data_IF_328319022075
#
_entry.id   IF_328319022075
#
_cell.length_a   1.000
_cell.length_b   1.000
_cell.length_c   1.000
_cell.angle_alpha   90.00
_cell.angle_beta   90.00
_cell.angle_gamma   90.00
#
_symmetry.space_group_name_H-M   'P 1'
#
loop_
_entity.id
_entity.type
_entity.pdbx_description
1 polymer ?
#
# COMPACT_ATOMS: atom_id res chain seq x y z
N UNK A 1 2.72 -11.87 -19.19
CA UNK A 1 1.59 -11.11 -20.08
C UNK A 1 2.29 -10.23 -21.32
N UNK A 2 1.61 -10.54 -22.62
CA UNK A 2 1.71 -9.83 -23.89
C UNK A 2 2.03 -8.51 -23.59
N UNK A 3 2.72 -7.53 -23.84
CA UNK A 3 2.65 -5.97 -23.75
C UNK A 3 1.31 -5.28 -24.16
N UNK A 4 0.82 -5.91 -25.72
CA UNK A 4 -0.72 -5.59 -25.80
C UNK A 4 -1.32 -5.84 -25.38
N UNK A 5 -1.72 -6.93 -24.62
CA UNK A 5 -2.90 -6.85 -22.80
C UNK A 5 -2.86 -6.10 -22.32
N UNK A 6 -1.26 -5.74 -21.68
CA UNK A 6 -0.92 -5.21 -20.36
C UNK A 6 -1.68 -3.82 -20.60
N UNK A 7 -1.14 -2.98 -21.92
CA UNK A 7 -1.10 -1.42 -22.27
C UNK A 7 -2.97 -1.81 -22.71
N UNK A 8 -3.91 -2.60 -22.72
CA UNK A 8 -5.07 -2.70 -22.70
C UNK A 8 -5.83 -2.32 -21.36
N UNK A 9 -5.34 -3.61 -20.84
CA UNK A 9 -5.78 -3.56 -19.35
C UNK A 9 -5.45 -2.10 -18.77
N UNK A 10 -4.29 -1.72 -18.97
CA UNK A 10 -3.81 -0.44 -17.97
C UNK A 10 -4.64 1.02 -18.46
N UNK A 11 -5.31 0.88 -19.75
CA UNK A 11 -5.87 2.15 -20.13
C UNK A 11 -7.25 1.90 -19.64
N UNK A 12 -8.16 0.72 -19.35
CA UNK A 12 -9.31 -0.03 -18.89
C UNK A 12 -9.08 0.70 -17.75
N UNK A 13 -8.07 0.22 -16.78
CA UNK A 13 -8.17 0.58 -15.69
C UNK A 13 -7.96 2.55 -15.35
N UNK A 14 -7.47 3.39 -16.44
CA UNK A 14 -7.67 4.30 -15.74
C UNK A 14 -8.83 4.95 -15.87
N UNK A 15 -9.36 4.47 -17.80
CA UNK A 15 -10.44 5.65 -17.59
C UNK A 15 -11.64 4.93 -16.44
N UNK A 16 -11.77 3.82 -16.47
CA UNK A 16 -12.87 3.19 -15.48
C UNK A 16 -12.70 4.05 -13.93
N UNK A 17 -11.59 4.38 -13.70
CA UNK A 17 -10.73 4.83 -12.23
C UNK A 17 -10.84 6.47 -12.00
N UNK A 18 -11.07 7.25 -13.39
CA UNK A 18 -10.43 8.30 -13.41
C UNK A 18 -8.79 8.71 -13.40
N UNK A 19 -8.15 7.84 -13.42
CA UNK A 19 -6.71 7.54 -13.33
C UNK A 19 -5.81 8.50 -14.02
N UNK A 20 -4.89 9.50 -13.88
CA UNK A 20 -4.03 9.94 -14.86
C UNK A 20 -2.75 8.93 -15.30
N UNK A 21 -2.55 7.90 -14.42
CA UNK A 21 -1.97 6.73 -14.76
C UNK A 21 -2.29 5.59 -13.88
N UNK A 22 -1.62 4.24 -15.02
CA UNK A 22 -1.74 2.52 -14.14
C UNK A 22 -0.54 1.98 -14.58
N UNK A 23 -0.32 1.61 -13.86
CA UNK A 23 1.09 0.13 -13.92
C UNK A 23 0.46 -0.76 -13.39
N UNK A 24 0.41 -2.14 -13.99
CA UNK A 24 0.17 -3.60 -14.04
C UNK A 24 1.45 -3.89 -13.68
N UNK A 25 1.09 -4.73 -12.45
CA UNK A 25 2.00 -5.76 -11.45
C UNK A 25 1.21 -7.36 -11.74
N UNK A 26 2.27 -8.24 -11.29
CA UNK A 26 1.88 -9.81 -11.32
C UNK A 26 1.21 -10.07 -10.50
N UNK A 27 1.18 -9.35 -9.14
CA UNK A 27 0.23 -9.88 -8.03
C UNK A 27 0.37 -8.66 -6.97
N UNK A 28 -0.47 -8.88 -5.81
CA UNK A 28 -0.91 -7.80 -5.41
C UNK A 28 -0.25 -7.76 -4.21
N UNK A 29 0.77 -8.20 -3.71
CA UNK A 29 2.11 -8.22 -3.24
C UNK A 29 3.13 -7.45 -3.88
N UNK A 30 3.33 -7.33 -4.90
CA UNK A 30 3.95 -6.07 -6.14
C UNK A 30 3.36 -4.61 -6.20
N UNK A 31 1.95 -4.91 -6.28
CA UNK A 31 1.16 -3.63 -6.28
C UNK A 31 1.68 -2.42 -5.02
N UNK A 32 1.50 -3.50 -3.78
CA UNK A 32 1.74 -2.58 -2.61
C UNK A 32 3.86 -2.32 -2.66
N UNK A 33 4.47 -3.31 -2.38
CA UNK A 33 5.92 -2.74 -2.43
C UNK A 33 6.25 -1.60 -3.44
N UNK A 34 5.75 -1.72 -4.97
CA UNK A 34 6.18 -0.91 -5.86
C UNK A 34 6.58 0.84 -5.56
N UNK A 35 5.30 1.04 -5.13
CA UNK A 35 5.20 2.45 -4.64
C UNK A 35 5.64 3.14 -3.04
N UNK A 36 6.36 1.70 -2.63
CA UNK A 36 6.36 1.57 -1.36
C UNK A 36 8.29 2.39 -1.27
N UNK A 37 8.70 1.65 -2.33
CA UNK A 37 9.90 1.78 -2.89
C UNK A 37 10.45 2.75 -3.69
N UNK A 38 9.50 3.19 -4.18
CA UNK A 38 9.33 5.22 -4.85
C UNK A 38 9.65 6.22 -4.45
N UNK A 39 9.15 5.89 -2.98
CA UNK A 39 9.38 6.54 -2.01
C UNK A 39 10.80 7.10 -1.38
N UNK A 40 11.44 6.10 -1.62
CA UNK A 40 13.20 6.49 -0.90
C UNK A 40 12.52 6.44 0.33
N UNK A 41 12.18 5.19 1.03
CA UNK A 41 11.90 5.04 2.60
C UNK A 41 13.07 5.28 2.95
N UNK A 42 13.61 4.95 4.67
CA UNK A 42 14.67 5.23 5.36
C UNK A 42 14.11 3.66 6.84
N UNK A 43 15.45 3.76 6.91
CA UNK A 43 15.12 2.69 8.03
C UNK A 43 13.99 3.46 9.23
N UNK A 44 14.34 4.47 9.79
CA UNK A 44 13.48 5.20 10.89
C UNK A 44 11.91 5.81 10.39
N UNK A 45 12.03 5.75 8.60
CA UNK A 45 10.25 6.12 8.17
C UNK A 45 9.13 4.75 8.90
N UNK A 46 8.06 5.73 9.00
CA UNK A 46 6.87 4.82 9.77
C UNK A 46 6.06 4.65 8.71
N UNK A 47 5.46 3.51 8.34
CA UNK A 47 4.28 3.56 7.52
C UNK A 47 2.81 2.58 8.72
N UNK A 48 2.02 3.90 8.69
CA UNK A 48 0.92 3.12 9.28
C UNK A 48 -0.06 2.36 8.70
N UNK A 49 -0.09 1.11 9.34
CA UNK A 49 -0.94 -0.03 8.87
C UNK A 49 -1.79 -0.87 10.11
N UNK A 50 -2.26 -1.68 9.76
CA UNK A 50 -3.10 -2.57 10.72
C UNK A 50 -2.74 -4.01 10.65
N UNK A 51 -2.43 -4.80 11.72
CA UNK A 51 -2.38 -6.06 12.05
C UNK A 51 -3.23 -7.37 11.62
N UNK A 52 -4.55 -6.85 11.38
CA UNK A 52 -5.48 -7.79 10.99
C UNK A 52 -5.65 -7.46 9.66
N UNK A 53 -4.69 -8.21 8.35
CA UNK A 53 -4.35 -8.32 7.15
C UNK A 53 -3.54 -9.49 6.64
N UNK A 54 -3.27 -9.36 5.52
CA UNK A 54 -2.72 -10.62 4.37
C UNK A 54 -1.22 -10.25 4.49
N UNK A 55 -0.22 -10.83 5.05
CA UNK A 55 1.18 -10.83 5.50
C UNK A 55 1.77 -9.97 4.55
N UNK A 56 1.66 -9.76 3.43
CA UNK A 56 2.29 -8.55 2.46
C UNK A 56 2.15 -7.51 2.68
N UNK A 57 1.38 -6.59 3.62
CA UNK A 57 0.62 -5.68 3.64
C UNK A 57 2.18 -5.37 4.97
N UNK A 58 2.26 -6.05 5.26
CA UNK A 58 3.61 -5.57 6.68
C UNK A 58 4.78 -6.12 5.96
N UNK A 59 4.93 -6.93 5.63
CA UNK A 59 6.48 -7.73 4.63
C UNK A 59 6.52 -6.56 3.87
N UNK A 60 5.62 -5.94 3.03
CA UNK A 60 6.10 -4.91 1.80
C UNK A 60 6.88 -3.59 2.68
N UNK A 61 6.03 -3.15 3.76
CA UNK A 61 6.65 -2.04 4.26
C UNK A 61 8.25 -2.27 5.02
N UNK A 62 8.14 -4.10 5.63
CA UNK A 62 9.86 -3.78 6.28
C UNK A 62 10.40 -3.93 4.63
N UNK A 63 10.47 -4.82 3.75
CA UNK A 63 10.93 -5.26 2.29
C UNK A 63 11.37 -3.26 1.78
N UNK A 64 10.62 -2.38 1.94
CA UNK A 64 10.89 -1.16 1.09
C UNK A 64 11.68 -0.34 2.38
N UNK A 65 11.84 -1.35 3.56
CA UNK A 65 13.07 -0.50 4.61
C UNK A 65 13.00 0.47 5.26
N UNK A 66 11.31 0.46 5.83
CA UNK A 66 10.45 1.04 6.94
C UNK A 66 9.91 0.09 8.05
N UNK A 67 9.36 1.06 8.79
CA UNK A 67 8.92 0.07 10.10
C UNK A 67 7.26 0.76 9.91
N UNK A 68 6.67 -0.87 10.08
CA UNK A 68 5.34 -0.95 9.92
C UNK A 68 4.84 -0.10 11.45
N UNK A 69 4.00 0.69 11.42
CA UNK A 69 3.01 1.16 13.16
C UNK A 69 1.49 0.76 12.78
N UNK A 70 1.28 -0.33 13.94
CA UNK A 70 0.22 -1.30 14.04
C UNK A 70 -1.09 0.25 14.26
N UNK A 71 -1.87 0.64 13.77
CA UNK A 71 -3.66 0.50 14.10
C UNK A 71 -4.23 -0.16 14.12
N UNK A 72 -5.61 -0.23 15.26
CA UNK A 72 -6.45 -1.45 15.89
C UNK A 72 -7.20 -0.88 14.39
N UNK A 73 -8.29 -2.87 14.36
CA UNK A 73 -9.33 -2.39 13.56
C UNK A 73 -10.61 -1.89 14.18
N UNK A 74 -11.55 -1.26 13.58
CA UNK A 74 -13.26 -1.49 14.04
C UNK A 74 -13.43 -2.64 14.27
N UNK A 75 -14.61 -3.19 15.31
CA UNK A 75 -14.76 -4.23 15.47
C UNK A 75 -16.20 -4.61 14.66
N UNK A 76 -17.04 -4.04 13.94
CA UNK A 76 -17.95 -4.17 13.30
C UNK A 76 -17.81 -4.24 11.77
N UNK A 77 -16.59 -3.48 11.10
CA UNK A 77 -16.16 -4.00 9.76
C UNK A 77 -15.33 -4.76 9.24
N UNK A 78 -14.23 -4.78 10.56
CA UNK A 78 -12.56 -5.64 10.66
C UNK A 78 -11.81 -4.47 9.16
N UNK A 79 -12.22 -3.20 9.13
CA UNK A 79 -11.36 -2.20 8.65
C UNK A 79 -9.93 -1.36 9.71
N UNK A 80 -9.62 -0.60 8.86
CA UNK A 80 -8.05 -0.37 10.17
C UNK A 80 -9.43 0.88 10.87
N UNK A 81 -8.90 1.34 12.23
CA UNK A 81 -9.79 2.38 12.56
C UNK A 81 -9.39 3.67 12.38
N UNK A 82 -10.06 4.29 11.32
CA UNK A 82 -9.15 5.91 11.04
C UNK A 82 -9.34 6.57 12.17
N UNK A 83 -10.33 6.64 13.51
CA UNK A 83 -9.81 7.43 14.68
C UNK A 83 -8.79 7.65 15.49
N UNK A 84 -8.40 6.53 15.09
CA UNK A 84 -6.86 5.91 15.68
C UNK A 84 -5.56 6.51 14.94
N UNK A 85 -5.88 6.71 13.91
CA UNK A 85 -4.18 6.73 12.87
C UNK A 85 -4.19 8.16 13.38
N UNK A 86 -4.63 9.35 13.58
CA UNK A 86 -4.15 10.93 14.07
C UNK A 86 -2.95 10.46 15.11
N UNK A 87 -3.46 9.50 16.65
CA UNK A 87 -2.69 9.35 17.68
C UNK A 87 -1.39 8.44 17.15
N UNK A 88 -1.51 7.81 16.08
CA UNK A 88 0.10 6.95 15.66
C UNK A 88 1.18 7.75 14.73
N UNK A 89 0.30 9.05 14.41
CA UNK A 89 1.46 9.85 13.31
C UNK A 89 2.26 10.32 14.44
N UNK A 90 3.84 10.08 13.96
CA UNK A 90 4.84 11.01 14.38
C UNK A 90 5.26 11.94 13.59
N UNK A 91 6.63 12.29 13.53
CA UNK A 91 7.56 13.31 12.94
C UNK A 91 8.39 12.41 11.78
N UNK A 92 8.17 11.00 11.90
CA UNK A 92 8.22 9.82 11.05
C UNK A 92 7.43 9.37 10.39
N UNK A 93 6.36 9.46 10.37
CA UNK A 93 5.32 9.36 9.05
C UNK A 93 5.23 9.28 8.22
#
# INVERSE_FOLDING_TARGET
MPVVIRNIFEEYVKDRFDLDDCIAVNNGSSAIIAPLWSMDLKADDEVITTPFTFISTVTSIIIAGAKPVFVDINEEDYLINADLIEAAITPKT
#
